data_IF_116694259803
#
_entry.id   IF_116694259803
#
_cell.length_a   1.000
_cell.length_b   1.000
_cell.length_c   1.000
_cell.angle_alpha   90.00
_cell.angle_beta   90.00
_cell.angle_gamma   90.00
#
_symmetry.space_group_name_H-M   'P 1'
#
loop_
_entity.id
_entity.type
_entity.pdbx_description
1 polymer ?
#
# COMPACT_ATOMS: atom_id res chain seq x y z
N UNK A 1 18.32 -9.66 -20.88
CA UNK A 1 18.28 -9.33 -19.76
C UNK A 1 18.29 -9.98 -18.71
N UNK A 2 18.64 -10.62 -17.45
CA UNK A 2 18.06 -10.98 -16.43
C UNK A 2 17.89 -10.91 -14.56
N UNK A 3 16.90 -11.49 -13.87
CA UNK A 3 16.96 -11.11 -12.96
C UNK A 3 18.47 -10.81 -12.26
N UNK A 4 19.06 -11.17 -12.13
CA UNK A 4 20.80 -11.14 -12.00
C UNK A 4 21.14 -9.70 -12.27
N UNK A 5 20.51 -8.86 -13.11
CA UNK A 5 20.70 -7.71 -13.09
C UNK A 5 20.38 -6.52 -12.71
N UNK A 6 19.37 -6.83 -11.40
CA UNK A 6 18.86 -5.92 -10.74
C UNK A 6 17.97 -5.31 -11.29
N UNK A 7 17.74 -5.32 -12.42
CA UNK A 7 16.94 -3.94 -13.20
C UNK A 7 15.38 -4.26 -13.18
N UNK A 8 14.99 -2.98 -12.33
CA UNK A 8 13.77 -2.67 -11.99
C UNK A 8 12.50 -2.58 -12.96
N UNK A 9 11.99 -3.54 -12.90
CA UNK A 9 10.31 -4.36 -13.75
C UNK A 9 9.33 -3.15 -13.83
N UNK A 10 9.31 -2.90 -11.95
CA UNK A 10 7.86 -2.27 -12.01
C UNK A 10 8.08 -1.92 -10.49
N UNK A 11 8.25 -0.42 -10.22
CA UNK A 11 7.93 0.20 -9.05
C UNK A 11 6.21 0.48 -9.05
N UNK A 12 5.43 0.43 -7.72
CA UNK A 12 4.78 0.66 -6.96
C UNK A 12 4.79 1.62 -5.79
N UNK A 13 5.24 2.90 -5.55
CA UNK A 13 5.03 3.78 -4.29
C UNK A 13 3.83 3.67 -3.91
N UNK A 14 3.29 2.77 -2.66
CA UNK A 14 2.14 3.22 -1.94
C UNK A 14 2.10 3.86 -0.75
N UNK A 15 3.34 4.64 -0.62
CA UNK A 15 3.49 5.66 0.49
C UNK A 15 4.10 7.02 -0.24
N UNK A 16 3.52 8.61 0.04
CA UNK A 16 4.36 9.54 -0.62
C UNK A 16 5.98 9.20 -0.22
N UNK A 17 6.22 8.72 0.61
CA UNK A 17 7.83 8.40 0.51
C UNK A 17 8.50 8.34 -0.89
N UNK A 18 9.57 8.90 -1.62
CA UNK A 18 10.31 8.83 -2.48
C UNK A 18 10.97 8.05 -2.32
N UNK A 19 10.79 6.57 -2.19
CA UNK A 19 11.89 5.68 -2.54
C UNK A 19 12.46 5.71 -3.83
N UNK A 20 13.87 5.30 -3.99
CA UNK A 20 14.53 5.37 -4.99
C UNK A 20 14.80 3.88 -5.26
N UNK A 21 13.92 3.36 -6.07
CA UNK A 21 13.96 1.78 -6.13
C UNK A 21 14.75 1.48 -6.66
N UNK A 22 15.75 2.25 -7.69
CA UNK A 22 16.75 1.94 -8.62
C UNK A 22 17.58 1.32 -7.56
N UNK A 23 18.05 2.40 -6.50
CA UNK A 23 19.25 2.66 -5.64
C UNK A 23 18.65 1.33 -4.66
N UNK A 24 17.32 1.08 -3.78
CA UNK A 24 17.16 -0.07 -3.13
C UNK A 24 18.06 -1.40 -4.13
N UNK A 25 16.99 -1.64 -5.24
CA UNK A 25 17.50 -2.43 -5.73
C UNK A 25 18.45 -2.74 -5.86
N UNK A 26 19.84 -2.23 -6.32
CA UNK A 26 20.98 -1.92 -6.51
C UNK A 26 21.58 -2.16 -5.01
N UNK A 27 21.37 -1.57 -3.88
CA UNK A 27 21.52 -1.98 -2.45
C UNK A 27 21.26 -3.42 -2.06
N UNK A 28 20.23 -3.59 -2.90
CA UNK A 28 19.62 -5.28 -2.07
C UNK A 28 20.37 -6.27 -2.93
N UNK A 29 20.58 -6.02 -4.31
CA UNK A 29 21.47 -6.65 -5.51
C UNK A 29 23.35 -6.94 -4.42
N UNK A 30 23.50 -5.44 -4.51
CA UNK A 30 24.84 -5.75 -3.89
C UNK A 30 24.83 -6.79 -2.07
N UNK A 31 23.57 -6.80 -1.57
CA UNK A 31 24.00 -7.37 -0.40
C UNK A 31 23.84 -8.74 -0.28
N UNK A 32 23.18 -9.68 -1.36
CA UNK A 32 22.66 -10.72 -2.17
C UNK A 32 24.02 -11.23 -2.28
N UNK A 33 24.90 -10.23 -3.12
CA UNK A 33 26.37 -10.80 -4.30
C UNK A 33 27.41 -11.24 -2.75
N UNK A 34 27.27 -10.15 -1.61
CA UNK A 34 27.75 -10.76 -0.52
C UNK A 34 27.87 -11.36 0.32
N UNK A 35 26.52 -11.69 0.76
CA UNK A 35 26.19 -12.94 1.97
C UNK A 35 26.16 -14.10 1.09
N UNK A 36 25.98 -13.98 -0.10
CA UNK A 36 26.05 -15.11 -1.31
C UNK A 36 27.80 -15.60 -1.36
N UNK A 37 28.74 -14.84 -1.39
CA UNK A 37 29.92 -14.97 -0.99
C UNK A 37 30.62 -15.41 0.01
N UNK A 38 30.16 -15.40 0.98
CA UNK A 38 30.64 -16.54 2.11
C UNK A 38 29.72 -17.47 2.33
N UNK A 39 29.23 -18.17 1.40
CA UNK A 39 28.79 -19.15 1.49
C UNK A 39 28.65 -20.02 0.47
N UNK A 40 30.47 -20.29 -0.07
CA UNK A 40 31.01 -20.93 -1.28
C UNK A 40 31.59 -22.18 -0.73
N UNK A 41 30.71 -23.28 0.37
CA UNK A 41 31.01 -24.38 0.70
C UNK A 41 29.59 -25.59 0.28
N UNK A 42 28.75 -25.60 -1.00
CA UNK A 42 28.39 -26.78 -0.87
C UNK A 42 27.51 -26.45 -2.26
N UNK A 43 27.62 -27.66 -3.28
CA UNK A 43 27.22 -27.90 -4.52
C UNK A 43 25.50 -28.01 -4.65
N UNK A 44 24.50 -28.41 -3.83
CA UNK A 44 23.71 -28.14 -3.10
C UNK A 44 22.65 -26.67 -3.52
N UNK A 45 23.37 -25.59 -3.91
CA UNK A 45 23.04 -24.73 -3.04
C UNK A 45 21.94 -23.98 -3.99
N UNK A 46 21.40 -24.16 -5.51
CA UNK A 46 20.80 -24.02 -6.45
C UNK A 46 19.28 -24.27 -6.24
N UNK A 47 18.81 -25.54 -5.25
CA UNK A 47 17.53 -26.23 -4.82
C UNK A 47 16.85 -25.23 -3.64
N UNK A 48 18.43 -24.63 -2.72
CA UNK A 48 17.73 -24.45 -1.42
C UNK A 48 17.52 -22.81 -1.69
N UNK A 49 18.34 -22.24 -2.49
CA UNK A 49 18.27 -21.01 -3.18
C UNK A 49 16.77 -20.08 -3.46
N UNK A 50 16.06 -21.32 -4.05
CA UNK A 50 14.86 -21.03 -4.92
C UNK A 50 13.33 -20.85 -3.80
N UNK A 51 13.62 -21.78 -2.79
CA UNK A 51 13.08 -21.48 -1.79
C UNK A 51 12.88 -21.07 -0.12
N UNK A 52 14.43 -20.45 0.08
CA UNK A 52 14.45 -19.59 1.53
C UNK A 52 14.39 -18.29 0.96
N UNK A 53 13.43 -17.50 2.24
CA UNK A 53 13.14 -15.98 1.98
C UNK A 53 14.39 -14.85 2.65
N UNK A 54 14.51 -14.51 1.80
CA UNK A 54 16.05 -13.44 2.34
C UNK A 54 15.65 -12.46 3.15
N UNK A 55 15.69 -12.11 4.58
CA UNK A 55 14.66 -11.31 5.28
C UNK A 55 16.63 -10.41 6.05
N UNK A 56 15.87 -8.66 5.85
CA UNK A 56 17.07 -8.39 6.59
C UNK A 56 16.48 -7.01 7.41
N UNK A 57 16.67 -6.79 8.33
CA UNK A 57 16.36 -5.86 9.57
C UNK A 57 17.25 -4.45 9.26
N UNK A 58 17.09 -3.29 8.63
CA UNK A 58 17.51 -2.29 8.46
C UNK A 58 16.36 -1.38 9.31
N UNK A 59 17.22 -0.73 10.39
CA UNK A 59 16.68 0.28 11.80
C UNK A 59 15.78 -0.09 11.95
N UNK A 60 14.41 0.95 11.49
CA UNK A 60 12.78 0.89 11.56
C UNK A 60 12.11 -0.07 10.49
N UNK A 61 12.79 -0.68 9.53
CA UNK A 61 12.39 -1.57 8.44
C UNK A 61 12.83 -3.00 8.71
N UNK A 62 12.07 -4.04 7.95
CA UNK A 62 12.23 -5.22 7.50
C UNK A 62 11.91 -5.50 6.28
N UNK A 63 13.09 -6.23 5.60
CA UNK A 63 13.02 -6.25 3.87
C UNK A 63 12.45 -7.82 4.16
N UNK A 64 11.37 -7.83 3.16
CA UNK A 64 11.24 -9.70 3.04
C UNK A 64 11.45 -9.94 1.49
N UNK A 65 12.41 -10.85 1.26
CA UNK A 65 12.80 -10.97 -0.36
C UNK A 65 12.60 -12.49 -0.85
N UNK A 66 12.16 -12.39 -1.73
CA UNK A 66 11.53 -14.01 -2.67
C UNK A 66 11.81 -13.62 -3.94
N UNK A 67 13.15 -14.50 -4.41
CA UNK A 67 13.27 -14.95 -6.06
C UNK A 67 12.24 -15.63 -6.32
N UNK A 68 11.46 -15.66 -7.41
CA UNK A 68 11.05 -16.65 -8.41
C UNK A 68 11.32 -16.94 -9.42
N UNK A 69 11.39 -17.38 -10.51
CA UNK A 69 12.04 -17.61 -11.83
C UNK A 69 12.67 -16.37 -12.61
N UNK A 70 11.58 -15.79 -12.83
CA UNK A 70 11.60 -14.73 -13.35
C UNK A 70 11.79 -13.49 -12.69
N UNK A 71 11.45 -13.33 -11.74
CA UNK A 71 11.18 -11.97 -11.24
C UNK A 71 11.85 -12.37 -9.59
N UNK A 72 11.67 -11.25 -9.12
CA UNK A 72 12.23 -11.02 -7.21
C UNK A 72 11.07 -10.50 -6.71
N UNK A 73 10.50 -10.60 -5.81
CA UNK A 73 9.83 -9.60 -5.01
C UNK A 73 10.22 -9.26 -3.98
N UNK A 74 10.28 -8.25 -3.70
CA UNK A 74 10.95 -7.06 -2.17
C UNK A 74 9.61 -6.32 -1.60
N UNK A 75 9.12 -6.96 -0.47
CA UNK A 75 8.51 -6.05 0.32
C UNK A 75 9.23 -5.46 1.77
N UNK A 76 9.02 -4.39 1.72
CA UNK A 76 9.53 -3.17 2.70
C UNK A 76 8.00 -3.25 4.11
N UNK A 77 8.64 -3.45 5.33
CA UNK A 77 7.45 -3.65 6.27
C UNK A 77 8.34 -3.08 7.43
N UNK A 78 7.08 -2.32 7.94
CA UNK A 78 7.55 -1.81 9.67
C UNK A 78 7.55 -3.40 10.33
N UNK A 79 7.57 -4.32 10.14
CA UNK A 79 7.42 -5.52 11.20
C UNK A 79 8.22 -6.58 10.57
N UNK A 80 8.27 -7.45 10.72
CA UNK A 80 8.76 -8.91 10.33
C UNK A 80 7.54 -9.28 9.49
N UNK A 81 7.74 -10.07 8.84
CA UNK A 81 6.82 -10.37 7.84
C UNK A 81 6.35 -11.98 8.53
N UNK A 82 4.76 -12.07 8.44
CA UNK A 82 3.75 -12.76 9.29
C UNK A 82 4.30 -14.05 8.59
N UNK A 83 4.25 -15.60 8.91
CA UNK A 83 3.98 -16.87 8.29
C UNK A 83 3.22 -16.93 7.13
N UNK A 84 1.71 -16.03 7.43
CA UNK A 84 0.90 -16.28 6.43
C UNK A 84 1.47 -15.05 5.17
N UNK A 85 1.81 -14.41 5.16
CA UNK A 85 2.65 -13.07 4.63
C UNK A 85 3.74 -13.82 3.25
N UNK A 86 4.52 -14.70 4.50
CA UNK A 86 5.27 -15.32 3.36
C UNK A 86 4.57 -16.59 2.55
N UNK A 87 3.58 -17.28 2.60
CA UNK A 87 3.09 -18.26 2.05
C UNK A 87 2.48 -17.31 1.23
N UNK A 88 1.79 -16.28 1.08
CA UNK A 88 0.97 -14.91 0.10
C UNK A 88 1.88 -14.53 -0.88
N UNK A 89 3.40 -14.66 -0.37
CA UNK A 89 4.14 -14.10 -1.29
C UNK A 89 4.77 -15.15 -2.32
N UNK A 90 4.82 -16.19 -1.97
CA UNK A 90 5.47 -17.64 -2.11
C UNK A 90 4.35 -18.22 -3.31
N UNK A 91 3.15 -17.72 -3.11
CA UNK A 91 2.18 -17.93 -3.90
C UNK A 91 2.03 -17.22 -5.02
N UNK A 92 1.99 -15.94 -4.96
CA UNK A 92 2.09 -14.76 -5.83
C UNK A 92 3.05 -15.40 -6.80
N UNK A 93 4.26 -15.62 -6.14
CA UNK A 93 5.21 -15.65 -7.29
C UNK A 93 5.10 -16.65 -8.01
N UNK A 94 4.53 -17.23 -7.78
CA UNK A 94 4.03 -18.62 -8.56
C UNK A 94 2.96 -18.09 -9.40
N UNK A 95 1.70 -17.87 -9.15
CA UNK A 95 0.63 -17.41 -9.88
C UNK A 95 1.02 -15.99 -10.93
N UNK A 96 1.91 -15.23 -10.59
CA UNK A 96 2.59 -14.05 -10.84
C UNK A 96 2.88 -14.49 -12.54
N UNK A 97 4.03 -15.42 -12.11
CA UNK A 97 5.19 -15.82 -13.44
C UNK A 97 3.97 -16.57 -14.39
N UNK A 98 3.38 -17.69 -13.64
CA UNK A 98 2.47 -18.25 -14.71
C UNK A 98 1.66 -17.55 -15.42
N UNK A 99 1.24 -16.62 -14.91
CA UNK A 99 0.29 -15.59 -15.60
C UNK A 99 0.72 -14.56 -16.58
N UNK A 100 1.52 -13.78 -16.40
CA UNK A 100 2.23 -13.13 -17.35
C UNK A 100 3.83 -13.89 -17.67
N UNK A 101 3.63 -14.87 -18.09
CA UNK A 101 4.76 -16.07 -18.39
C UNK A 101 5.19 -15.45 -19.94
N UNK A 102 4.63 -15.21 -20.84
CA UNK A 102 4.71 -14.74 -21.90
C UNK A 102 5.44 -13.22 -22.21
N UNK A 103 5.42 -12.35 -21.40
CA UNK A 103 5.32 -10.77 -21.01
C UNK A 103 6.92 -11.20 -20.33
N UNK A 104 7.63 -12.04 -19.47
CA UNK A 104 8.87 -12.52 -19.35
C UNK A 104 9.52 -12.70 -20.22
N UNK A 105 9.04 -14.24 -20.89
CA UNK A 105 9.44 -14.64 -21.98
C UNK A 105 9.95 -13.67 -23.37
N UNK A 106 9.52 -12.49 -23.50
CA UNK A 106 8.91 -11.73 -24.38
C UNK A 106 9.98 -10.69 -24.15
N UNK A 107 9.83 -10.15 -23.20
CA UNK A 107 11.02 -9.30 -22.30
C UNK A 107 12.60 -9.41 -22.80
N UNK A 108 12.59 -10.94 -22.13
CA UNK A 108 13.98 -11.72 -22.47
C UNK A 108 14.77 -11.57 -23.77
N UNK A 109 13.79 -12.47 -24.60
CA UNK A 109 13.97 -11.74 -25.98
C UNK A 109 14.04 -10.27 -26.31
N UNK A 110 13.25 -9.72 -26.43
CA UNK A 110 13.31 -8.31 -27.36
C UNK A 110 13.37 -7.46 -26.54
N UNK A 111 13.44 -7.32 -25.01
CA UNK A 111 13.26 -6.22 -24.66
C UNK A 111 12.53 -5.54 -23.99
N UNK A 112 11.43 -5.87 -24.41
CA UNK A 112 9.90 -4.96 -24.57
C UNK A 112 9.04 -5.99 -23.16
N UNK A 113 8.82 -4.52 -22.68
CA UNK A 113 8.08 -5.01 -21.50
C UNK A 113 6.94 -4.47 -21.76
N UNK A 114 5.46 -5.32 -21.33
CA UNK A 114 4.18 -4.52 -21.30
C UNK A 114 3.61 -4.68 -19.83
N UNK A 115 3.32 -3.91 -19.15
CA UNK A 115 3.14 -3.78 -17.65
C UNK A 115 1.22 -3.65 -17.51
N UNK A 116 0.30 -4.22 -18.35
CA UNK A 116 -0.48 -4.24 -18.29
C UNK A 116 -1.60 -4.73 -17.66
N UNK A 117 -2.09 -5.00 -16.93
CA UNK A 117 -2.60 -5.36 -15.48
C UNK A 117 -2.02 -6.38 -14.26
N UNK A 118 -0.39 -6.01 -14.48
CA UNK A 118 0.58 -6.51 -13.54
C UNK A 118 0.07 -5.75 -12.55
N UNK A 119 0.15 -4.45 -11.97
CA UNK A 119 0.16 -3.81 -11.07
C UNK A 119 -1.62 -4.08 -10.25
N UNK A 120 -2.03 -4.27 -10.68
CA UNK A 120 -3.63 -4.55 -10.74
C UNK A 120 -3.59 -5.83 -9.95
N UNK A 121 -2.98 -6.69 -10.72
CA UNK A 121 -3.20 -7.96 -9.75
C UNK A 121 -1.94 -7.96 -8.82
N UNK A 122 -1.19 -7.34 -8.73
CA UNK A 122 -0.26 -6.99 -7.44
C UNK A 122 -1.26 -6.30 -6.33
N UNK A 123 -1.94 -5.12 -6.15
CA UNK A 123 -2.70 -4.79 -5.67
C UNK A 123 -3.79 -5.60 -4.94
N UNK A 124 -4.36 -6.21 -6.24
CA UNK A 124 -6.32 -7.33 -5.50
C UNK A 124 -4.94 -8.14 -4.78
N UNK A 125 -3.81 -8.65 -4.49
CA UNK A 125 -3.32 -9.99 -4.29
C UNK A 125 -3.04 -9.29 -3.09
N UNK A 126 -1.75 -8.65 -2.29
CA UNK A 126 -1.61 -8.51 -1.24
C UNK A 126 -3.04 -6.73 -0.61
N UNK A 127 -3.82 -7.20 -1.19
CA UNK A 127 -4.96 -6.20 -0.54
C UNK A 127 -4.29 -4.66 0.11
N UNK A 128 -3.94 -4.32 -1.40
CA UNK A 128 -2.53 -3.15 -1.16
C UNK A 128 -3.89 -1.94 -1.36
N UNK A 129 -4.72 -1.97 -1.71
CA UNK A 129 -6.30 -1.26 -1.88
C UNK A 129 -6.23 -0.80 -0.65
N UNK A 130 -6.54 -0.93 0.95
CA UNK A 130 -6.87 -0.78 2.01
C UNK A 130 -5.78 0.10 2.64
N UNK A 131 -4.61 0.80 2.09
CA UNK A 131 -3.82 1.94 2.05
C UNK A 131 -4.32 2.74 1.38
N UNK A 132 -4.99 2.73 0.58
CA UNK A 132 -5.28 4.12 -0.27
C UNK A 132 -6.33 4.43 0.66
N UNK A 133 -6.64 5.99 -0.22
CA UNK A 133 -7.90 7.06 0.63
C UNK A 133 -9.02 6.62 0.06
N UNK A 134 -9.82 6.23 1.22
CA UNK A 134 -10.95 5.61 1.21
C UNK A 134 -11.95 6.62 1.18
N UNK A 135 -13.08 6.58 0.66
CA UNK A 135 -15.12 7.20 0.85
C UNK A 135 -15.93 6.26 0.99
N UNK A 136 -16.94 7.06 1.05
CA UNK A 136 -18.44 6.07 1.00
C UNK A 136 -18.65 5.82 -0.50
N UNK A 137 -19.42 5.01 -0.88
CA UNK A 137 -19.74 4.56 -2.12
C UNK A 137 -20.83 5.53 -2.55
N UNK A 138 -21.81 6.42 -3.40
CA UNK A 138 -22.70 7.09 -3.42
C UNK A 138 -23.64 6.66 -3.30
N UNK A 139 -23.93 4.97 -3.20
CA UNK A 139 -25.29 4.23 -2.90
C UNK A 139 -25.22 3.46 -2.17
N UNK A 140 -25.61 3.22 -0.99
CA UNK A 140 -25.65 1.85 -0.29
C UNK A 140 -26.25 0.84 -0.18
N UNK A 141 -26.05 -0.21 -0.73
CA UNK A 141 -28.00 -1.25 -0.82
C UNK A 141 -28.36 -1.27 0.75
N UNK A 142 -29.81 -1.59 0.36
CA UNK A 142 -30.85 -1.26 1.52
C UNK A 142 -30.57 -2.31 2.87
N UNK A 143 -29.88 -3.76 1.80
CA UNK A 143 -29.88 -4.56 2.75
C UNK A 143 -28.30 -5.05 3.24
N UNK A 144 -27.93 -4.01 2.81
CA UNK A 144 -26.64 -3.57 3.43
C UNK A 144 -25.95 -2.51 4.46
N UNK A 145 -26.85 -1.95 4.57
CA UNK A 145 -27.79 -1.09 5.74
C UNK A 145 -27.84 -1.71 6.71
N UNK A 146 -28.84 -2.66 6.28
CA UNK A 146 -29.55 -3.76 7.30
C UNK A 146 -28.64 -4.42 8.40
N UNK A 147 -27.64 -4.93 7.12
CA UNK A 147 -26.43 -5.86 8.19
C UNK A 147 -25.48 -5.12 9.12
N UNK A 148 -24.97 -3.67 8.74
CA UNK A 148 -24.20 -2.89 8.93
C UNK A 148 -25.01 -2.34 10.30
N UNK A 149 -26.67 -2.02 10.56
CA UNK A 149 -27.00 -1.24 11.47
C UNK A 149 -27.32 -3.02 12.42
N UNK A 150 -27.20 -3.86 12.10
CA UNK A 150 -27.17 -5.13 12.90
C UNK A 150 -25.79 -5.24 13.67
N UNK A 151 -24.59 -4.97 12.90
CA UNK A 151 -22.97 -5.24 13.34
C UNK A 151 -22.93 -3.96 14.23
N UNK A 152 -22.83 -3.72 15.36
CA UNK A 152 -22.12 -2.45 16.25
C UNK A 152 -20.68 -2.21 16.06
N UNK A 153 -19.80 -2.78 15.96
CA UNK A 153 -18.73 -2.47 14.92
C UNK A 153 -18.75 -1.64 14.02
N UNK A 154 -19.75 -2.27 13.28
CA UNK A 154 -19.33 -1.61 11.60
C UNK A 154 -20.25 -0.37 11.59
N UNK A 155 -21.25 -0.58 12.25
CA UNK A 155 -22.19 0.97 13.05
C UNK A 155 -21.31 1.88 13.26
N UNK A 156 -20.22 1.64 14.20
CA UNK A 156 -19.30 2.80 14.41
C UNK A 156 -18.73 2.67 14.11
N UNK A 157 -17.66 2.03 12.73
CA UNK A 157 -17.24 2.71 11.71
C UNK A 157 -17.62 3.45 10.65
N UNK A 158 -18.72 2.99 10.64
CA UNK A 158 -19.32 3.77 8.77
C UNK A 158 -19.57 5.39 10.15
N UNK A 159 -20.06 5.40 11.03
CA UNK A 159 -20.49 6.57 11.55
C UNK A 159 -19.25 7.71 11.81
N UNK A 160 -17.82 7.02 12.43
CA UNK A 160 -16.98 7.82 12.24
C UNK A 160 -16.32 8.24 10.68
N UNK A 161 -16.65 7.34 9.94
CA UNK A 161 -16.14 7.20 8.73
C UNK A 161 -17.18 8.38 7.96
N UNK A 162 -18.18 8.58 8.42
CA UNK A 162 -19.42 9.93 8.12
C UNK A 162 -18.80 11.02 8.70
N UNK A 163 -18.32 11.11 10.06
CA UNK A 163 -17.70 12.22 11.08
C UNK A 163 -16.70 12.14 9.94
N UNK A 164 -15.55 12.08 9.81
CA UNK A 164 -14.50 12.38 8.87
C UNK A 164 -14.88 12.56 7.70
N UNK A 165 -15.74 12.24 7.14
CA UNK A 165 -15.89 12.61 5.50
C UNK A 165 -16.76 14.47 5.60
N UNK A 166 -17.29 14.53 6.69
CA UNK A 166 -17.99 15.97 6.76
C UNK A 166 -16.54 16.81 6.53
N UNK A 167 -15.63 16.85 7.28
CA UNK A 167 -13.95 17.76 7.09
C UNK A 167 -13.05 17.38 6.10
N UNK A 168 -13.21 16.69 5.77
CA UNK A 168 -11.88 15.98 4.40
C UNK A 168 -12.91 15.31 3.54
N UNK A 169 -12.23 15.34 2.15
CA UNK A 169 -13.52 14.39 1.26
C UNK A 169 -12.66 13.21 1.13
N UNK A 170 -12.04 12.13 2.07
CA UNK A 170 -11.70 10.80 1.91
C UNK A 170 -10.93 10.30 3.69
N UNK A 171 -11.08 9.46 3.77
CA UNK A 171 -10.14 9.22 4.57
C UNK A 171 -9.68 7.71 4.82
N UNK A 172 -8.34 7.56 5.32
CA UNK A 172 -7.69 6.61 5.88
C UNK A 172 -7.73 5.34 6.58
N UNK A 173 -7.76 3.83 6.15
CA UNK A 173 -8.18 2.67 7.09
C UNK A 173 -7.31 2.96 8.17
N UNK A 174 -6.41 3.04 8.41
CA UNK A 174 -5.31 3.40 9.95
C UNK A 174 -5.98 4.46 10.46
N UNK A 175 -5.98 5.62 9.86
CA UNK A 175 -6.88 6.56 10.85
C UNK A 175 -8.31 5.94 11.37
N UNK A 176 -8.94 5.80 10.23
CA UNK A 176 -10.09 5.35 11.08
C UNK A 176 -10.31 4.17 11.66
N UNK A 177 -8.89 2.85 11.87
CA UNK A 177 -8.73 2.05 12.74
C UNK A 177 -8.34 2.44 14.13
N UNK A 178 -7.53 3.20 14.23
CA UNK A 178 -7.16 3.86 15.50
C UNK A 178 -8.37 4.76 16.19
N UNK A 179 -8.87 5.30 15.53
CA UNK A 179 -9.83 5.96 16.68
C UNK A 179 -11.25 5.30 16.62
N UNK A 180 -11.64 4.01 15.97
CA UNK A 180 -12.58 3.16 16.24
C UNK A 180 -11.83 2.39 17.47
N UNK A 181 -10.67 2.24 17.80
CA UNK A 181 -10.23 0.97 18.28
C UNK A 181 -10.11 1.52 19.95
N UNK A 182 -9.91 3.06 20.14
CA UNK A 182 -10.37 3.99 20.88
C UNK A 182 -11.42 3.73 21.77
N UNK A 183 -12.44 3.49 20.86
CA UNK A 183 -13.99 4.09 20.94
C UNK A 183 -14.49 2.58 21.17
N UNK A 184 -14.65 1.41 20.87
CA UNK A 184 -14.92 -0.10 21.51
C UNK A 184 -13.84 -0.57 21.82
N UNK A 185 -12.72 -0.63 22.23
CA UNK A 185 -11.88 -1.44 22.86
C UNK A 185 -11.55 -2.39 22.54
N UNK A 186 -11.71 -3.16 21.52
CA UNK A 186 -11.75 -4.38 20.32
C UNK A 186 -10.25 -4.43 19.98
N UNK A 187 -9.71 -5.41 19.96
CA UNK A 187 -8.60 -5.83 19.26
C UNK A 187 -8.51 -5.36 17.80
N UNK A 188 -7.36 -5.00 17.03
CA UNK A 188 -7.17 -4.33 15.52
C UNK A 188 -7.58 -4.87 14.77
N UNK A 189 -7.51 -6.34 15.09
CA UNK A 189 -7.27 -7.82 14.11
C UNK A 189 -8.96 -7.35 13.50
N UNK A 190 -9.80 -7.20 14.57
CA UNK A 190 -11.27 -8.09 14.41
C UNK A 190 -11.62 -6.47 13.96
N UNK A 191 -11.53 -5.60 13.94
CA UNK A 191 -12.15 -4.30 13.52
C UNK A 191 -11.60 -3.96 12.08
N UNK A 192 -10.57 -4.20 11.73
CA UNK A 192 -9.65 -4.37 10.38
C UNK A 192 -10.30 -5.33 9.79
N UNK A 193 -10.71 -6.59 9.93
CA UNK A 193 -11.68 -7.41 9.63
C UNK A 193 -12.95 -7.11 9.06
N UNK A 194 -13.89 -6.16 10.03
CA UNK A 194 -14.68 -5.48 9.58
C UNK A 194 -14.78 -4.61 9.07
N UNK A 195 -13.64 -3.45 8.54
CA UNK A 195 -13.28 -2.37 8.06
C UNK A 195 -13.29 -3.05 6.36
N UNK A 196 -12.65 -4.35 6.45
CA UNK A 196 -12.10 -5.26 4.82
C UNK A 196 -13.51 -5.95 4.78
N UNK A 197 -14.54 -6.05 5.35
CA UNK A 197 -15.63 -6.52 5.26
C UNK A 197 -16.85 -5.03 4.18
N UNK A 198 -16.17 -3.84 5.05
CA UNK A 198 -17.34 -3.07 4.15
C UNK A 198 -16.67 -2.60 2.51
N UNK A 199 -15.44 -2.88 2.85
CA UNK A 199 -14.40 -2.63 1.36
C UNK A 199 -15.40 -3.70 0.65
N UNK A 200 -15.19 -5.04 0.68
CA UNK A 200 -15.43 -5.96 -0.09
C UNK A 200 -17.12 -5.70 -0.37
N UNK A 201 -17.83 -5.29 0.42
CA UNK A 201 -19.23 -5.09 0.11
C UNK A 201 -19.41 -3.57 -0.81
N UNK A 202 -18.46 -3.25 -1.00
CA UNK A 202 -18.36 -1.72 -1.83
C UNK A 202 -19.59 -0.23 -0.97
N UNK A 203 -19.25 -0.39 0.73
CA UNK A 203 -19.52 0.82 1.47
C UNK A 203 -18.59 1.52 1.41
N UNK A 204 -17.11 1.23 1.60
CA UNK A 204 -15.70 2.07 1.54
C UNK A 204 -15.89 1.70 -0.18
N UNK A 205 -15.33 2.58 -0.78
CA UNK A 205 -14.58 2.56 -1.89
C UNK A 205 -13.43 3.30 -1.78
N UNK A 206 -12.06 2.87 -2.60
CA UNK A 206 -10.93 3.33 -2.72
C UNK A 206 -10.77 4.11 -3.71
N UNK A 207 -10.27 5.37 -4.11
CA UNK A 207 -9.80 6.47 -4.55
C UNK A 207 -8.17 5.41 -5.07
N UNK A 208 -8.15 5.72 -6.48
CA UNK A 208 -6.48 5.58 -6.59
C UNK A 208 -5.94 6.62 -6.42
N UNK A 209 -4.50 6.77 -5.54
CA UNK A 209 -3.77 8.15 -4.74
C UNK A 209 -3.32 8.86 -5.88
N UNK A 210 -3.07 8.90 -7.19
CA UNK A 210 -2.88 9.59 -8.34
C UNK A 210 -4.54 10.34 -8.38
N UNK A 211 -5.25 10.50 -8.35
CA UNK A 211 -6.93 10.58 -8.79
C UNK A 211 -6.95 11.97 -7.70
N UNK A 212 -6.76 11.40 -6.62
CA UNK A 212 -6.48 11.89 -4.57
C UNK A 212 -5.47 13.27 -4.89
N UNK A 213 -4.34 13.01 -5.67
CA UNK A 213 -3.51 14.12 -5.39
C UNK A 213 -3.99 14.97 -6.27
N UNK A 214 -4.96 14.83 -7.85
CA UNK A 214 -5.09 15.44 -8.67
C UNK A 214 -6.25 16.75 -8.32
N UNK A 215 -6.85 16.04 -7.48
CA UNK A 215 -8.56 16.59 -6.90
C UNK A 215 -7.91 17.45 -5.73
N UNK A 216 -7.00 17.22 -4.83
CA UNK A 216 -5.95 18.35 -3.58
C UNK A 216 -5.29 19.14 -4.24
N UNK A 217 -5.03 19.09 -5.31
CA UNK A 217 -4.43 20.37 -6.45
C UNK A 217 -5.50 21.51 -6.90
N UNK A 218 -6.49 20.88 -7.21
CA UNK A 218 -7.34 21.79 -7.55
C UNK A 218 -8.35 22.09 -6.62
N UNK A 219 -8.32 21.47 -5.44
CA UNK A 219 -8.89 22.42 -4.11
C UNK A 219 -8.06 23.12 -3.56
N UNK A 220 -7.20 23.08 -4.02
CA UNK A 220 -6.05 24.50 -3.13
C UNK A 220 -6.16 25.83 -3.74
N UNK A 221 -6.21 25.13 -5.34
CA UNK A 221 -6.29 26.16 -6.17
C UNK A 221 -7.43 26.88 -6.24
N UNK A 222 -8.23 26.17 -5.99
CA UNK A 222 -10.06 27.07 -5.62
C UNK A 222 -10.00 27.54 -4.45
N UNK A 223 -9.81 26.93 -2.90
CA UNK A 223 -9.88 27.52 -1.87
C UNK A 223 -8.57 28.71 -2.19
N UNK A 224 -7.57 28.91 -2.29
CA UNK A 224 -6.61 30.13 -3.06
C UNK A 224 -7.55 31.39 -3.98
N UNK A 225 -7.94 30.77 -4.84
CA UNK A 225 -9.16 31.67 -5.29
C UNK A 225 -10.12 32.27 -4.36
N UNK A 226 -10.81 31.41 -4.01
CA UNK A 226 -11.71 32.07 -3.03
C UNK A 226 -11.41 33.21 -1.91
N UNK A 227 -9.91 32.75 -1.57
CA UNK A 227 -9.65 33.64 -0.24
C UNK A 227 -9.23 34.62 -1.15
N UNK A 228 -8.75 34.84 -2.47
CA UNK A 228 -8.04 36.18 -3.39
C UNK A 228 -9.82 36.86 -3.50
N UNK A 229 -10.66 36.12 -3.84
CA UNK A 229 -11.41 36.75 -4.22
C UNK A 229 -12.89 37.24 -2.82
N UNK A 230 -12.15 36.91 -2.05
CA UNK A 230 -12.88 36.79 -0.26
C UNK A 230 -11.57 37.98 0.89
N UNK A 231 -10.83 38.96 0.14
CA UNK A 231 -10.55 39.80 1.39
C UNK A 231 -11.52 40.68 1.63
N UNK A 232 -12.15 40.49 2.69
CA UNK A 232 -12.90 41.89 3.56
C UNK A 232 -11.86 43.20 4.01
N UNK A 233 -12.15 44.13 3.61
CA UNK A 233 -10.74 45.16 3.90
C UNK A 233 -11.28 45.46 5.77
N UNK A 234 -10.81 44.81 6.46
CA UNK A 234 -11.00 44.92 7.95
C UNK A 234 -9.85 44.36 8.55
N UNK A 235 -8.45 44.82 8.47
CA UNK A 235 -7.50 44.58 9.77
C UNK A 235 -7.30 43.35 10.82
N UNK A 236 -5.87 43.29 10.78
CA UNK A 236 -5.33 43.06 11.65
C UNK A 236 -6.04 42.58 13.20
N UNK A 237 -5.57 41.15 13.25
CA UNK A 237 -5.36 40.35 14.70
C UNK A 237 -5.10 39.35 14.66
N UNK A 238 -3.86 38.79 14.95
CA UNK A 238 -3.54 37.38 16.06
C UNK A 238 -3.09 35.96 15.06
N UNK A 239 -1.83 36.13 14.53
CA UNK A 239 -1.52 34.80 14.86
C UNK A 239 -2.63 33.29 15.47
N UNK A 240 -2.54 32.06 14.65
CA UNK A 240 -2.61 31.46 15.44
C UNK A 240 -2.15 29.69 14.34
N UNK A 241 -1.13 29.08 14.78
CA UNK A 241 -0.40 27.45 14.16
C UNK A 241 -1.56 26.88 13.73
N UNK A 242 -0.82 26.35 12.74
CA UNK A 242 -1.72 25.10 11.72
C UNK A 242 -0.44 24.39 10.63
N UNK A 243 0.66 24.15 10.85
CA UNK A 243 1.50 23.57 9.79
C UNK A 243 2.33 23.02 10.84
N UNK A 244 1.62 21.61 11.59
CA UNK A 244 2.28 20.60 12.51
C UNK A 244 2.05 19.59 12.62
N UNK A 245 0.69 19.24 11.30
CA UNK A 245 0.20 17.61 11.45
C UNK A 245 0.67 16.66 10.31
N UNK A 246 2.08 17.23 9.15
CA UNK A 246 2.40 16.29 8.09
C UNK A 246 3.41 15.11 8.99
N UNK A 247 3.65 15.22 10.08
CA UNK A 247 4.28 13.99 10.98
C UNK A 247 3.40 12.77 10.63
N UNK A 248 3.68 12.17 10.12
CA UNK A 248 3.66 10.21 10.21
C UNK A 248 4.04 10.02 11.64
N UNK A 249 3.52 10.02 12.78
CA UNK A 249 4.12 9.29 13.69
C UNK A 249 4.62 7.69 13.56
N UNK A 250 5.45 7.61 12.67
CA UNK A 250 6.23 6.18 12.93
C UNK A 250 6.33 5.25 14.22
#
# INVERSE_FOLDING_TARGET
MDKESGLKLLNYSVSGAEIDADLLSGFIQANIIFSESDTVSSNDSKYIRSHQFYEFQYQNFNILLKNGEFIRLCLILDHTASDNMRTDVRQFLLEYEDLFHNEFRNFKKSGIFNVENMIEYLINTFNVKLVFPMSLAHSIAPNDLKRINQNQIQKAILTLAKEILVSKPFFFVNNLLNRVKKIVNLDANLILYEIYQLVENNVFVSTNLETVASNMEMLEETTSEKLAKFKPISSILSNYSGIEDLQIDL
#
